data_IF_204925681261
#
_entry.id   IF_204925681261
#
_cell.length_a   1.000
_cell.length_b   1.000
_cell.length_c   1.000
_cell.angle_alpha   90.00
_cell.angle_beta   90.00
_cell.angle_gamma   90.00
#
_symmetry.space_group_name_H-M   'P 1'
#
loop_
_entity.id
_entity.type
_entity.pdbx_description
1 polymer ?
#
# COMPACT_ATOMS: atom_id res chain seq x y z
N UNK A 1 -13.12 7.20 4.96
CA UNK A 1 -11.82 6.97 4.27
C UNK A 1 -11.56 5.34 4.17
N UNK A 2 -11.45 4.80 5.35
CA UNK A 2 -11.09 3.76 5.75
C UNK A 2 -11.94 2.85 5.26
N UNK A 3 -13.25 2.92 4.46
CA UNK A 3 -14.46 1.95 4.41
C UNK A 3 -13.66 1.11 3.15
N UNK A 4 -14.25 0.00 3.16
CA UNK A 4 -14.07 -1.21 2.04
C UNK A 4 -12.00 -0.92 2.32
N UNK A 5 -11.36 -0.61 3.41
CA UNK A 5 -10.14 -1.13 2.37
C UNK A 5 -10.10 -2.73 2.92
N UNK A 6 -8.57 -3.25 2.06
CA UNK A 6 -8.38 -4.66 2.27
C UNK A 6 -7.92 -4.60 3.60
N UNK A 7 -8.27 -5.67 4.48
CA UNK A 7 -7.61 -5.84 5.80
C UNK A 7 -6.36 -6.67 5.52
N UNK A 8 -5.04 -6.58 6.41
CA UNK A 8 -4.06 -7.53 6.54
C UNK A 8 -3.52 -7.74 8.01
N UNK A 9 -3.38 -8.45 8.40
CA UNK A 9 -2.84 -8.57 9.87
C UNK A 9 -3.27 -7.13 11.16
N UNK A 10 -4.48 -6.77 10.62
CA UNK A 10 -4.57 -5.92 11.86
C UNK A 10 -4.91 -4.27 10.78
N UNK A 11 -4.13 -4.29 9.85
CA UNK A 11 -3.69 -2.81 8.81
C UNK A 11 -4.58 -3.06 8.20
N UNK A 12 -5.34 -1.69 7.75
CA UNK A 12 -6.22 -1.56 5.94
C UNK A 12 -5.74 -1.14 5.31
N UNK A 13 -5.80 -1.08 4.03
CA UNK A 13 -5.14 -0.98 3.22
C UNK A 13 -5.71 -0.31 1.92
N UNK A 14 -6.04 0.38 1.20
CA UNK A 14 -6.68 1.33 0.29
C UNK A 14 -6.15 2.10 -0.81
N UNK A 15 -5.87 2.22 -1.74
CA UNK A 15 -5.81 3.22 -3.09
C UNK A 15 -5.89 4.33 -3.25
N UNK A 16 -5.66 5.28 -3.02
CA UNK A 16 -5.67 6.67 -3.07
C UNK A 16 -6.18 7.26 -3.84
N UNK A 17 -7.39 8.06 -4.21
CA UNK A 17 -8.53 8.10 -4.79
C UNK A 17 -8.08 9.01 -5.53
N UNK A 18 -6.71 9.49 -6.26
CA UNK A 18 -6.34 10.42 -7.12
C UNK A 18 -4.71 10.43 -7.62
N UNK A 19 -3.86 9.84 -6.28
CA UNK A 19 -2.22 9.92 -6.69
C UNK A 19 -2.18 8.25 -7.00
N UNK A 20 -1.48 8.41 -7.77
CA UNK A 20 -0.96 6.05 -7.93
C UNK A 20 0.36 5.80 -7.42
N UNK A 21 0.62 7.04 -6.93
CA UNK A 21 1.86 7.10 -5.88
C UNK A 21 1.80 6.84 -4.64
N UNK A 22 0.47 7.35 -4.14
CA UNK A 22 0.07 7.37 -2.81
C UNK A 22 -0.80 5.83 -2.48
N UNK A 23 -0.68 5.45 -1.52
CA UNK A 23 -1.55 4.63 -0.82
C UNK A 23 -1.97 5.14 0.57
N UNK A 24 -3.75 4.37 0.99
CA UNK A 24 -3.78 4.83 2.73
C UNK A 24 -3.78 3.78 3.52
N UNK A 25 -3.28 3.58 4.33
CA UNK A 25 -2.96 2.92 5.54
C UNK A 25 -3.87 3.38 7.09
N UNK A 26 -4.67 2.41 7.25
CA UNK A 26 -5.99 2.44 8.12
C UNK A 26 -5.04 1.39 9.53
N UNK A 27 -5.03 2.41 10.65
CA UNK A 27 -5.16 1.53 11.72
C UNK A 27 -6.67 1.67 13.14
N UNK A 28 -6.74 0.28 13.16
CA UNK A 28 -7.91 0.34 13.92
C UNK A 28 -7.72 -0.02 15.70
N UNK A 29 -7.90 1.18 16.56
CA UNK A 29 -7.87 0.74 18.20
C UNK A 29 -8.90 0.05 18.63
N UNK A 30 -8.24 -0.46 19.74
CA UNK A 30 -9.52 -1.37 20.63
C UNK A 30 -10.60 -0.08 21.11
N UNK A 31 -9.87 0.36 21.73
CA UNK A 31 -11.68 1.92 21.66
C UNK A 31 -12.29 2.07 20.12
N UNK A 32 -12.32 1.71 18.80
CA UNK A 32 -12.91 2.03 17.76
C UNK A 32 -12.33 3.20 17.33
N UNK A 33 -10.96 3.64 17.70
CA UNK A 33 -10.49 4.91 17.34
C UNK A 33 -10.49 4.39 15.59
N UNK A 34 -9.76 5.36 14.49
CA UNK A 34 -9.53 4.91 13.72
C UNK A 34 -8.21 6.13 13.16
N UNK A 35 -7.04 5.64 13.10
CA UNK A 35 -5.54 6.84 12.51
C UNK A 35 -5.45 5.93 11.11
N UNK A 36 -5.87 7.32 10.24
CA UNK A 36 -5.14 7.04 8.98
C UNK A 36 -3.98 7.89 8.56
N UNK A 37 -3.02 7.23 7.48
CA UNK A 37 -1.88 7.20 7.63
C UNK A 37 -1.73 7.44 5.65
N UNK A 38 -1.57 8.71 5.03
CA UNK A 38 -1.38 8.73 3.59
C UNK A 38 -0.29 8.21 3.08
N UNK A 39 0.82 7.20 2.75
CA UNK A 39 1.95 7.08 2.52
C UNK A 39 2.19 6.73 1.34
N UNK A 40 3.83 7.22 0.33
CA UNK A 40 3.74 7.80 -0.98
C UNK A 40 5.10 6.40 -1.19
N UNK A 41 4.87 5.47 -2.41
CA UNK A 41 5.24 4.64 -2.83
C UNK A 41 6.61 5.23 -2.92
N UNK A 42 8.15 4.45 -2.95
CA UNK A 42 9.17 4.90 -3.94
C UNK A 42 9.21 5.20 -5.10
N UNK A 43 9.74 6.34 -5.60
CA UNK A 43 9.90 7.21 -7.30
C UNK A 43 9.78 6.02 -8.02
N UNK A 44 8.61 6.03 -8.84
CA UNK A 44 8.94 4.82 -9.72
C UNK A 44 7.98 3.55 -10.06
N UNK A 45 7.62 3.48 -8.62
CA UNK A 45 6.24 2.34 -8.63
C UNK A 45 4.91 3.54 -8.05
N UNK A 46 3.92 2.39 -8.74
CA UNK A 46 2.12 2.35 -8.25
C UNK A 46 2.04 1.50 -6.83
N UNK A 47 1.44 1.71 -6.32
CA UNK A 47 0.08 1.34 -5.43
C UNK A 47 -0.83 0.29 -6.16
N UNK A 48 -0.31 -1.28 -5.91
CA UNK A 48 -0.73 -1.90 -6.66
C UNK A 48 -2.12 -2.55 -5.98
N UNK A 49 -3.28 -2.11 -5.61
CA UNK A 49 -4.46 -2.44 -4.55
C UNK A 49 -4.74 -4.23 -4.64
N UNK A 50 -4.10 -5.20 -5.68
CA UNK A 50 -4.17 -6.67 -5.94
C UNK A 50 -3.21 -7.11 -5.18
N UNK A 51 -2.16 -6.84 -4.81
CA UNK A 51 -0.47 -7.05 -4.37
C UNK A 51 -0.76 -6.75 -2.83
N UNK A 52 -0.86 -5.29 -2.75
CA UNK A 52 -0.93 -4.58 -1.64
C UNK A 52 0.61 -4.21 -1.49
N UNK A 53 1.02 -3.91 -2.20
CA UNK A 53 2.44 -3.42 -2.16
C UNK A 53 2.76 -2.49 -3.79
N UNK A 54 3.62 -1.82 -3.41
CA UNK A 54 4.17 -0.47 -4.52
C UNK A 54 4.65 -1.20 -5.66
N UNK A 55 4.64 -1.75 -6.50
CA UNK A 55 4.34 -2.14 -8.12
C UNK A 55 4.80 -1.40 -9.02
N UNK A 56 5.60 -2.11 -10.60
CA UNK A 56 5.88 -1.01 -11.57
C UNK A 56 4.53 -0.85 -11.98
N UNK A 57 4.20 0.76 -12.40
CA UNK A 57 3.13 1.21 -13.09
C UNK A 57 1.95 0.46 -14.21
N UNK A 58 2.93 -0.20 -15.06
CA UNK A 58 1.98 -1.31 -16.10
C UNK A 58 1.54 -2.72 -15.37
N UNK A 59 2.01 -3.05 -14.40
CA UNK A 59 1.47 -3.92 -13.41
C UNK A 59 0.54 -3.47 -12.14
N UNK A 60 0.98 -2.58 -11.63
CA UNK A 60 -0.56 -1.84 -11.02
C UNK A 60 -1.53 -1.71 -11.29
N UNK A 61 -1.27 -1.15 -13.12
CA UNK A 61 -2.62 -0.50 -13.72
C UNK A 61 -3.61 0.36 -13.02
N UNK A 62 -2.80 1.38 -12.20
CA UNK A 62 -3.75 2.70 -11.46
C UNK A 62 -4.81 2.82 -12.37
N UNK A 63 -6.00 3.01 -12.17
CA UNK A 63 -7.27 3.62 -12.76
C UNK A 63 -6.93 5.05 -12.82
N UNK A 64 -6.27 5.65 -11.85
CA UNK A 64 -5.92 6.83 -12.13
C UNK A 64 -4.41 7.82 -12.94
N UNK A 65 -3.68 6.66 -12.99
CA UNK A 65 -2.88 7.12 -13.49
C UNK A 65 -2.71 7.99 -15.12
N UNK A 66 -2.33 9.44 -14.69
CA UNK A 66 -2.21 10.13 -15.56
C UNK A 66 -2.02 10.47 -16.94
N UNK A 67 -1.13 8.99 -17.41
CA UNK A 67 -0.23 8.88 -18.70
C UNK A 67 -1.96 8.04 -19.19
N UNK A 68 -2.65 7.51 -18.82
CA UNK A 68 -4.09 6.83 -19.60
C UNK A 68 -4.94 7.94 -20.13
N UNK A 69 -4.74 9.23 -19.14
CA UNK A 69 -5.82 10.69 -19.62
C UNK A 69 -4.87 11.08 -21.33
N UNK A 70 -5.75 11.42 -22.68
CA UNK A 70 -4.99 11.89 -23.75
C UNK A 70 -4.16 13.38 -23.42
N UNK A 71 -3.34 13.68 -23.50
CA UNK A 71 -2.51 14.91 -23.66
C UNK A 71 -1.38 15.22 -22.45
N UNK A 72 -1.25 14.44 -21.91
CA UNK A 72 -0.63 13.99 -21.22
C UNK A 72 0.53 13.01 -21.17
N UNK A 73 1.71 14.15 -21.70
CA UNK A 73 3.56 13.52 -21.82
C UNK A 73 4.46 13.22 -21.03
N UNK A 74 3.72 14.24 -19.56
CA UNK A 74 5.05 14.42 -18.50
C UNK A 74 3.94 15.16 -17.27
N UNK A 75 4.29 14.96 -16.45
CA UNK A 75 4.17 15.31 -15.06
C UNK A 75 5.10 15.49 -13.73
N UNK A 76 4.72 16.14 -12.89
CA UNK A 76 5.50 16.32 -11.59
C UNK A 76 5.12 14.96 -10.84
N UNK A 77 6.35 14.30 -9.86
CA UNK A 77 5.86 13.19 -8.78
C UNK A 77 5.46 14.37 -7.78
N UNK A 78 4.47 13.39 -6.94
CA UNK A 78 3.87 13.80 -5.88
C UNK A 78 4.56 14.72 -4.50
N UNK A 79 5.85 14.41 -4.21
CA UNK A 79 6.81 14.31 -3.16
C UNK A 79 8.10 13.98 -3.22
N UNK A 80 8.67 14.56 -4.21
CA UNK A 80 10.49 14.46 -4.45
C UNK A 80 9.93 15.93 -6.39
N UNK A 81 11.31 17.06 -5.59
CA UNK A 81 11.36 17.98 -6.56
C UNK A 81 11.83 18.02 -7.88
N UNK A 82 12.61 16.36 -7.68
CA UNK A 82 13.59 15.69 -8.43
C UNK A 82 12.89 14.91 -9.32
N UNK A 83 11.84 14.17 -8.83
CA UNK A 83 11.34 13.27 -9.54
C UNK A 83 9.90 13.57 -10.52
N UNK A 84 9.69 13.03 -11.86
CA UNK A 84 8.53 13.15 -12.25
C UNK A 84 8.15 11.83 -13.57
N UNK A 85 6.96 11.60 -14.04
CA UNK A 85 6.95 10.63 -14.67
C UNK A 85 6.61 11.32 -16.09
N UNK A 86 7.74 10.46 -16.99
CA UNK A 86 6.90 10.12 -18.21
C UNK A 86 6.03 9.26 -19.01
N UNK A 87 5.52 9.44 -20.05
CA UNK A 87 4.02 9.06 -20.17
C UNK A 87 5.22 7.85 -21.32
N UNK A 88 5.21 6.64 -21.43
CA UNK A 88 5.59 5.33 -22.67
C UNK A 88 4.45 4.77 -22.66
N UNK A 89 3.70 4.94 -23.89
CA UNK A 89 2.58 4.00 -24.61
C UNK A 89 1.09 3.62 -23.48
N UNK A 90 1.14 5.47 -22.64
CA UNK A 90 -0.04 5.26 -22.19
C UNK A 90 0.67 4.88 -20.31
N UNK A 91 1.29 4.45 -20.08
CA UNK A 91 1.78 3.95 -18.92
C UNK A 91 3.21 4.87 -18.41
N UNK A 92 2.85 5.29 -17.07
CA UNK A 92 3.89 6.51 -16.61
C UNK A 92 4.93 5.55 -16.04
N UNK A 93 6.54 6.24 -16.51
CA UNK A 93 7.80 5.65 -16.51
C UNK A 93 8.18 6.79 -15.29
N UNK A 94 8.63 6.16 -14.18
CA UNK A 94 9.51 7.08 -13.41
C UNK A 94 10.87 7.53 -13.71
N UNK A 95 11.14 8.78 -14.00
CA UNK A 95 12.08 9.35 -14.49
C UNK A 95 12.74 10.80 -13.35
N UNK A 96 14.12 10.78 -13.33
CA UNK A 96 14.58 11.92 -11.72
C UNK A 96 15.60 12.65 -12.49
N UNK A 97 15.34 14.00 -12.17
CA UNK A 97 16.27 14.77 -12.51
C UNK A 97 17.83 14.88 -12.21
N UNK A 98 18.83 15.26 -12.37
CA UNK A 98 19.99 15.39 -12.19
C UNK A 98 20.15 16.00 -10.75
N UNK A 99 21.12 15.78 -9.84
CA UNK A 99 21.52 16.51 -8.53
C UNK A 99 21.65 17.73 -9.05
N UNK A 100 20.46 18.63 -7.65
CA UNK A 100 21.27 20.00 -8.26
C UNK A 100 20.42 20.90 -9.28
N UNK A 101 18.90 19.39 -9.54
CA UNK A 101 17.85 20.32 -10.40
C UNK A 101 16.23 19.65 -10.07
N UNK A 102 15.66 20.33 -10.28
CA UNK A 102 14.36 19.83 -10.20
C UNK A 102 13.66 20.22 -11.40
N UNK A 103 12.50 19.72 -11.10
CA UNK A 103 11.43 19.52 -12.38
C UNK A 103 10.66 20.38 -12.30
N UNK A 104 10.20 20.85 -13.35
CA UNK A 104 9.20 22.12 -13.84
C UNK A 104 8.32 21.58 -15.47
N UNK A 105 7.03 21.75 -14.87
CA UNK A 105 6.52 21.51 -16.52
C UNK A 105 6.56 22.84 -17.28
N UNK A 106 7.19 22.37 -18.47
CA UNK A 106 7.39 23.05 -19.48
C UNK A 106 9.24 23.47 -19.71
N UNK A 107 9.61 23.02 -18.51
CA UNK A 107 11.45 23.19 -18.45
C UNK A 107 12.28 22.30 -18.56
N UNK A 108 11.06 21.10 -18.13
CA UNK A 108 12.03 19.66 -18.13
C UNK A 108 12.92 19.91 -16.38
N UNK A 109 14.29 19.55 -16.78
CA UNK A 109 14.92 19.54 -15.52
C UNK A 109 15.91 21.00 -15.46
N UNK A 110 15.29 22.15 -14.38
CA UNK A 110 15.77 23.25 -14.41
C UNK A 110 16.93 23.60 -13.44
N UNK A 111 17.72 24.35 -13.16
CA UNK A 111 18.95 23.93 -11.81
C UNK A 111 18.02 24.88 -10.93
N UNK A 112 18.76 24.01 -9.71
CA UNK A 112 18.01 24.19 -8.38
C UNK A 112 18.62 23.65 -6.80
N UNK A 113 19.62 24.59 -6.37
CA UNK A 113 20.59 24.31 -5.38
C UNK A 113 19.82 24.22 -4.29
N UNK A 114 18.00 24.16 -3.82
CA UNK A 114 17.72 23.62 -2.53
C UNK A 114 17.25 22.10 -2.98
N UNK A 115 16.69 21.53 -4.27
CA UNK A 115 16.31 20.38 -4.55
C UNK A 115 17.10 19.34 -4.57
N UNK A 116 17.14 18.65 -3.32
CA UNK A 116 18.67 18.01 -3.51
C UNK A 116 17.89 16.37 -2.99
N UNK A 117 16.63 16.13 -2.64
CA UNK A 117 16.10 15.20 -2.49
C UNK A 117 16.40 13.73 -3.57
N UNK A 118 16.99 12.82 -3.09
CA UNK A 118 17.19 11.90 -3.60
C UNK A 118 16.14 10.99 -4.28
N UNK A 119 15.53 10.68 -5.70
CA UNK A 119 14.23 10.18 -6.19
C UNK A 119 14.44 8.62 -5.11
N UNK A 120 14.99 8.39 -5.06
CA UNK A 120 15.16 6.64 -3.92
C UNK A 120 15.39 5.61 -4.98
N UNK A 121 16.08 5.14 -5.20
CA UNK A 121 17.01 3.93 -5.90
C UNK A 121 16.47 2.87 -4.96
N UNK A 122 15.64 2.60 -5.46
CA UNK A 122 15.48 1.12 -5.05
C UNK A 122 14.66 -0.05 -6.48
N UNK A 123 15.42 -0.76 -7.29
CA UNK A 123 14.58 -1.87 -8.37
C UNK A 123 14.63 -3.06 -6.94
N UNK A 124 12.88 -2.87 -6.96
CA UNK A 124 12.76 -4.12 -6.30
C UNK A 124 14.52 -5.59 -7.07
N UNK A 125 15.17 -5.78 -6.61
CA UNK A 125 15.66 -6.61 -6.18
C UNK A 125 15.08 -7.83 -5.60
N UNK A 126 14.42 -8.94 -6.77
CA UNK A 126 13.43 -9.91 -5.58
C UNK A 126 13.51 -10.00 -4.36
N UNK A 127 12.27 -9.43 -4.07
CA UNK A 127 12.40 -10.00 -2.28
C UNK A 127 11.64 -9.23 -1.44
N UNK A 128 9.89 -9.73 -0.68
CA UNK A 128 10.36 -9.59 0.55
C UNK A 128 10.09 -8.40 0.77
N UNK A 129 8.64 -7.53 0.68
CA UNK A 129 7.57 -7.20 1.47
C UNK A 129 5.98 -7.96 1.09
N UNK A 130 5.92 -9.25 0.63
CA UNK A 130 4.69 -9.63 0.74
C UNK A 130 4.73 -10.79 1.96
N UNK A 131 3.78 -10.45 3.03
CA UNK A 131 3.89 -11.51 3.70
C UNK A 131 4.14 -13.17 3.17
N UNK A 132 4.85 -13.78 3.28
CA UNK A 132 5.15 -14.82 2.54
C UNK A 132 3.64 -15.37 2.57
N UNK A 133 3.04 -16.37 2.06
CA UNK A 133 1.62 -16.77 1.85
C UNK A 133 2.21 -17.99 2.50
N UNK A 134 3.29 -18.66 2.49
CA UNK A 134 4.03 -19.70 3.07
C UNK A 134 5.24 -19.50 4.76
N UNK A 135 4.78 -18.47 5.07
CA UNK A 135 5.18 -18.50 6.74
C UNK A 135 4.23 -19.36 7.31
N UNK A 136 4.45 -20.90 7.14
CA UNK A 136 3.78 -21.66 7.98
C UNK A 136 3.58 -21.54 8.99
N UNK A 137 2.93 -21.36 10.10
CA UNK A 137 2.84 -21.21 11.73
C UNK A 137 3.85 -22.31 12.09
N UNK A 138 4.81 -22.55 12.73
CA UNK A 138 5.61 -23.22 12.67
C UNK A 138 4.95 -23.63 14.61
N UNK A 139 4.30 -24.93 14.37
CA UNK A 139 3.14 -24.95 15.45
C UNK A 139 3.57 -24.66 16.88
N UNK A 140 4.78 -24.14 17.22
CA UNK A 140 5.19 -23.97 18.56
C UNK A 140 4.54 -23.03 19.73
N UNK A 141 3.34 -22.14 19.24
CA UNK A 141 2.00 -21.70 19.71
C UNK A 141 1.13 -22.07 20.11
N UNK A 142 0.92 -23.36 19.40
CA UNK A 142 -0.44 -23.89 19.07
C UNK A 142 -0.38 -25.54 20.44
N UNK A 143 0.39 -24.95 21.52
CA UNK A 143 0.28 -26.61 22.31
C UNK A 143 -0.18 -26.09 23.24
N UNK A 144 -1.58 -25.62 23.53
CA UNK A 144 -2.45 -25.59 24.45
C UNK A 144 -3.96 -25.85 24.52
N UNK A 145 -4.73 -26.30 22.81
CA UNK A 145 -5.86 -26.34 22.71
C UNK A 145 -6.11 -27.34 21.89
N UNK A 146 -6.53 -28.42 22.60
CA UNK A 146 -7.66 -29.99 21.87
C UNK A 146 -8.10 -29.73 20.57
N UNK A 147 -7.11 -29.93 19.28
CA UNK A 147 -7.99 -30.21 18.30
C UNK A 147 -9.35 -31.11 18.32
N UNK A 148 -10.63 -30.52 18.65
CA UNK A 148 -11.94 -30.94 17.95
C UNK A 148 -12.26 -30.82 16.66
N UNK A 149 -11.78 -31.21 15.94
CA UNK A 149 -12.12 -31.11 14.29
C UNK A 149 -13.42 -30.83 14.16
N UNK A 150 -14.55 -29.58 13.36
CA UNK A 150 -14.98 -29.60 12.23
C UNK A 150 -15.36 -28.15 12.05
N UNK A 151 -15.16 -27.41 11.18
CA UNK A 151 -16.00 -26.13 10.66
C UNK A 151 -14.79 -25.09 10.77
N UNK A 152 -14.36 -24.23 10.16
CA UNK A 152 -13.18 -22.93 9.87
C UNK A 152 -13.57 -21.82 10.23
N UNK A 153 -15.26 -21.98 10.63
CA UNK A 153 -16.00 -20.72 10.81
C UNK A 153 -16.45 -20.48 12.27
N UNK A 154 -16.17 -19.39 12.79
CA UNK A 154 -16.31 -18.95 14.12
C UNK A 154 -18.03 -17.80 13.65
N UNK A 155 -19.29 -18.36 14.09
CA UNK A 155 -20.37 -16.78 13.48
C UNK A 155 -20.66 -16.22 14.75
N UNK A 156 -20.81 -15.41 14.75
CA UNK A 156 -21.05 -14.00 15.73
C UNK A 156 -22.98 -14.41 15.35
N UNK A 157 -23.49 -14.36 17.15
CA UNK A 157 -24.80 -14.16 17.07
C UNK A 157 -25.15 -13.04 16.79
N UNK A 158 -25.91 -12.34 16.12
CA UNK A 158 -26.96 -11.17 16.10
C UNK A 158 -28.27 -11.14 16.71
N UNK A 159 -28.18 -10.71 18.47
CA UNK A 159 -29.47 -10.98 18.80
C UNK A 159 -30.54 -9.78 18.30
N UNK A 160 -30.47 -8.36 17.51
CA UNK A 160 -31.32 -8.12 16.83
C UNK A 160 -31.81 -8.48 15.52
N UNK A 161 -31.12 -9.74 14.98
CA UNK A 161 -31.77 -10.44 13.81
C UNK A 161 -32.24 -11.61 14.06
N UNK A 162 -31.76 -12.35 15.08
CA UNK A 162 -32.40 -13.70 15.27
C UNK A 162 -31.33 -14.60 14.59
N UNK A 163 -30.42 -14.27 14.17
CA UNK A 163 -29.54 -15.03 13.40
C UNK A 163 -28.17 -14.92 13.45
N UNK A 164 -27.18 -15.88 12.47
CA UNK A 164 -25.50 -16.02 12.90
C UNK A 164 -25.44 -15.07 11.58
N UNK A 165 -24.28 -14.98 11.85
CA UNK A 165 -23.67 -13.60 10.48
C UNK A 165 -22.07 -14.69 10.54
N UNK A 166 -21.94 -15.00 9.44
CA UNK A 166 -20.24 -15.38 9.76
C UNK A 166 -19.10 -14.47 9.56
N UNK A 167 -18.34 -14.64 10.36
CA UNK A 167 -17.39 -13.88 10.73
C UNK A 167 -15.96 -14.22 10.20
N UNK A 168 -15.35 -13.85 9.32
CA UNK A 168 -13.89 -13.43 8.97
C UNK A 168 -13.04 -13.45 10.45
N UNK A 169 -12.90 -14.15 11.22
CA UNK A 169 -11.54 -13.90 11.83
C UNK A 169 -10.33 -13.18 11.81
N UNK A 170 -10.08 -12.15 11.90
CA UNK A 170 -8.56 -11.75 11.92
C UNK A 170 -7.91 -11.94 13.39
N UNK A 171 -7.11 -13.00 13.84
CA UNK A 171 -6.36 -13.10 14.94
C UNK A 171 -5.53 -11.95 15.96
N UNK A 172 -5.89 -11.77 17.22
CA UNK A 172 -5.58 -10.63 17.76
C UNK A 172 -4.26 -11.27 18.45
N UNK A 173 -3.27 -10.80 18.61
CA UNK A 173 -2.06 -11.13 18.92
C UNK A 173 -2.17 -10.11 20.42
N UNK A 174 -2.04 -10.03 21.20
CA UNK A 174 -1.45 -9.46 22.49
C UNK A 174 -0.03 -9.93 22.84
N UNK A 175 0.68 -9.18 22.89
CA UNK A 175 2.42 -9.00 23.73
C UNK A 175 1.72 -8.76 25.03
N UNK A 176 2.04 -10.41 25.98
CA UNK A 176 2.52 -9.74 27.50
C UNK A 176 3.82 -9.39 27.56
N UNK A 177 3.58 -8.26 28.35
CA UNK A 177 5.01 -7.28 28.83
C UNK A 177 5.62 -8.80 29.73
N UNK A 178 6.88 -8.55 30.05
CA UNK A 178 7.66 -9.41 30.95
C UNK A 178 8.70 -8.40 31.36
N UNK A 179 8.53 -7.97 32.46
CA UNK A 179 9.38 -8.05 33.91
C UNK A 179 9.31 -7.07 34.83
#
# INVERSE_FOLDING_TARGET
ICDNCTMVNGVGYKAHWGKCDLFIQCMFGADGSVTVRIKQCPHGLHWDQASLTCNRPDQARCPHDRCRQPGFRVYPATNNCRGYWQCVNGVSDGKCCPQGYAFSMGGGCVPSATCNTPCGVSPPSQGQFAPNPTTRCTTDICALYRLMHTSNTLERYDEKKNNSVPVQCYFRCEAIDQS
#
